data_IF_590333424253
#
_entry.id   IF_590333424253
#
_cell.length_a   1.000
_cell.length_b   1.000
_cell.length_c   1.000
_cell.angle_alpha   90.00
_cell.angle_beta   90.00
_cell.angle_gamma   90.00
#
_symmetry.space_group_name_H-M   'P 1'
#
loop_
_entity.id
_entity.type
_entity.pdbx_description
1 polymer ?
#
# COMPACT_ATOMS: atom_id res chain seq x y z
N UNK A 1 -22.68 2.87 12.81
CA UNK A 1 -21.79 2.88 11.44
C UNK A 1 -20.81 2.53 10.97
N UNK A 2 -20.97 1.31 9.96
CA UNK A 2 -20.17 0.61 8.90
C UNK A 2 -18.85 1.22 8.73
N UNK A 3 -17.82 0.69 9.40
CA UNK A 3 -16.41 1.32 9.28
C UNK A 3 -16.23 1.46 7.11
N UNK A 4 -16.81 1.91 6.88
CA UNK A 4 -16.11 2.20 4.85
C UNK A 4 -15.17 3.06 4.90
N UNK A 5 -14.14 2.06 5.03
CA UNK A 5 -12.89 1.81 4.82
C UNK A 5 -12.47 3.44 3.95
N UNK A 6 -11.57 4.12 4.59
CA UNK A 6 -11.13 5.27 4.09
C UNK A 6 -10.88 5.59 3.04
N UNK A 7 -10.47 4.61 1.96
CA UNK A 7 -10.25 3.74 0.81
C UNK A 7 -11.31 3.97 -0.42
N UNK A 8 -12.71 4.10 0.11
CA UNK A 8 -13.73 4.22 -0.76
C UNK A 8 -13.98 5.54 -1.87
N UNK A 9 -13.70 6.46 -0.91
CA UNK A 9 -13.32 7.46 -1.94
C UNK A 9 -11.97 7.66 -2.63
N UNK A 10 -12.47 8.48 -3.73
CA UNK A 10 -11.33 8.75 -4.70
C UNK A 10 -10.24 9.33 -4.38
N UNK A 11 -10.29 10.37 -3.24
CA UNK A 11 -9.28 10.87 -2.68
C UNK A 11 -8.56 10.00 -1.58
N UNK A 12 -9.17 8.61 -0.85
CA UNK A 12 -8.61 7.63 -0.11
C UNK A 12 -7.84 6.91 -1.08
N UNK A 13 -8.12 6.63 -2.13
CA UNK A 13 -6.96 6.14 -2.94
C UNK A 13 -6.12 6.39 -3.33
N UNK A 14 -6.35 8.06 -3.87
CA UNK A 14 -5.27 8.39 -4.13
C UNK A 14 -3.59 8.93 -2.58
N UNK A 15 -4.38 9.32 -1.62
CA UNK A 15 -3.49 9.49 -0.52
C UNK A 15 -3.06 8.01 0.07
N UNK A 16 -3.77 6.78 0.02
CA UNK A 16 -3.21 5.53 -0.06
C UNK A 16 -1.89 5.13 -0.67
N UNK A 17 -1.91 5.81 -2.04
CA UNK A 17 -1.20 5.19 -3.41
C UNK A 17 -0.13 6.41 -3.01
N UNK A 18 0.00 7.55 -2.35
CA UNK A 18 0.89 8.50 -1.70
C UNK A 18 2.00 7.89 -0.86
N UNK A 19 1.25 7.52 0.02
CA UNK A 19 1.86 7.09 1.33
C UNK A 19 2.35 5.67 0.86
N UNK A 20 1.90 4.67 0.27
CA UNK A 20 2.96 3.34 -0.32
C UNK A 20 3.99 3.92 -0.91
N UNK A 21 3.68 4.71 -1.97
CA UNK A 21 5.03 4.86 -3.13
C UNK A 21 6.24 5.76 -1.66
N UNK A 22 5.82 6.63 -0.50
CA UNK A 22 6.41 7.52 -0.30
C UNK A 22 7.24 6.50 0.76
N UNK A 23 6.56 5.77 1.66
CA UNK A 23 7.25 3.92 1.82
C UNK A 23 8.40 3.63 0.99
N UNK A 24 7.94 3.00 -0.05
CA UNK A 24 8.78 1.82 -0.67
C UNK A 24 10.06 3.04 -1.21
N UNK A 25 10.19 4.19 -1.73
CA UNK A 25 10.85 5.44 -1.60
C UNK A 25 11.90 5.69 -0.66
N UNK A 26 11.05 5.73 0.58
CA UNK A 26 12.19 6.01 1.68
C UNK A 26 13.00 5.04 2.03
N UNK A 27 12.40 3.37 1.36
CA UNK A 27 13.00 2.21 1.86
C UNK A 27 13.96 1.65 0.58
N UNK A 28 14.34 3.07 -0.39
CA UNK A 28 15.02 2.56 -1.55
C UNK A 28 14.63 2.17 -2.99
N UNK A 29 13.22 2.48 -2.99
CA UNK A 29 12.17 1.61 -4.30
C UNK A 29 11.76 0.46 -4.38
N UNK A 30 12.45 -0.34 -3.34
CA UNK A 30 12.09 -1.70 -3.22
C UNK A 30 11.91 -2.11 -1.46
N UNK A 31 10.83 -2.99 -1.24
CA UNK A 31 10.65 -3.36 0.14
C UNK A 31 10.31 -4.64 0.26
N UNK A 32 10.21 -5.77 0.86
CA UNK A 32 9.55 -6.88 1.32
C UNK A 32 8.19 -5.96 1.12
N UNK A 33 6.64 -6.78 1.36
CA UNK A 33 5.66 -6.65 0.80
C UNK A 33 5.00 -6.70 2.27
N UNK A 34 5.48 -8.14 3.22
CA UNK A 34 4.83 -8.14 4.31
C UNK A 34 5.36 -6.67 5.64
N UNK A 35 6.81 -6.16 5.57
CA UNK A 35 7.15 -4.97 6.32
C UNK A 35 6.25 -3.67 5.31
N UNK A 36 5.52 -3.83 4.24
CA UNK A 36 4.82 -2.43 3.69
C UNK A 36 3.43 -3.11 4.34
N UNK A 37 2.91 -4.06 4.15
CA UNK A 37 1.43 -4.87 4.85
C UNK A 37 1.76 -4.02 6.93
N UNK A 38 3.07 -4.42 7.17
CA UNK A 38 3.09 -4.06 8.62
C UNK A 38 2.78 -2.78 8.93
N UNK A 39 3.97 -1.95 8.15
CA UNK A 39 3.62 -0.33 8.22
C UNK A 39 2.36 0.21 7.74
N UNK A 40 1.85 -0.29 7.30
CA UNK A 40 0.39 0.26 6.52
C UNK A 40 -0.88 -0.32 8.21
N UNK A 41 -0.72 -1.56 8.11
CA UNK A 41 -1.20 -1.90 9.89
C UNK A 41 -0.87 -0.98 10.85
N UNK A 42 0.38 -0.66 10.87
CA UNK A 42 0.23 0.28 11.71
C UNK A 42 -0.29 1.51 12.20
N UNK A 43 -0.64 1.98 10.80
CA UNK A 43 -1.18 3.10 9.92
C UNK A 43 -3.26 2.93 10.32
N UNK A 44 -3.41 1.46 10.55
CA UNK A 44 -4.85 1.57 10.72
C UNK A 44 -5.30 0.36 9.37
N UNK A 45 -4.59 0.63 8.70
CA UNK A 45 -4.89 -0.06 7.19
C UNK A 45 -4.63 -1.91 6.81
N UNK A 46 -5.64 -2.29 6.85
CA UNK A 46 -6.19 -3.82 6.97
C UNK A 46 -4.96 -4.48 5.92
N UNK A 47 -4.30 -5.64 6.08
CA UNK A 47 -3.18 -6.12 5.36
C UNK A 47 -3.78 -6.96 3.88
N UNK A 48 -4.67 -7.74 4.36
CA UNK A 48 -5.70 -8.41 3.13
C UNK A 48 -6.04 -7.68 2.04
N UNK A 49 -6.84 -6.58 2.10
CA UNK A 49 -7.46 -5.58 1.16
C UNK A 49 -6.28 -4.90 0.38
N UNK A 50 -5.55 -4.41 1.36
CA UNK A 50 -4.28 -4.04 0.78
C UNK A 50 -3.52 -4.63 -0.39
N UNK A 51 -3.15 -6.34 0.25
CA UNK A 51 -2.01 -6.42 -0.61
C UNK A 51 -3.00 -7.32 -2.19
N UNK A 52 -4.13 -7.25 -1.92
CA UNK A 52 -5.20 -7.34 -3.24
C UNK A 52 -5.28 -5.96 -4.29
N UNK A 53 -5.02 -5.21 -3.46
CA UNK A 53 -4.96 -3.81 -4.20
C UNK A 53 -3.43 -3.78 -4.90
N UNK A 54 -2.30 -3.96 -4.01
CA UNK A 54 -1.28 -3.49 -4.66
C UNK A 54 -1.06 -3.32 -5.86
N UNK A 55 -1.27 -4.13 -6.82
CA UNK A 55 -1.79 -4.19 -8.45
C UNK A 55 -1.99 -2.94 -8.84
N UNK A 56 -3.30 -2.81 -8.13
CA UNK A 56 -4.43 -1.67 -8.63
C UNK A 56 -3.91 0.25 -7.73
N UNK A 57 -2.54 -0.20 -7.55
CA UNK A 57 -1.94 0.99 -7.16
C UNK A 57 -0.40 1.24 -7.30
N UNK A 58 -0.36 0.77 -8.78
CA UNK A 58 1.36 0.72 -9.41
C UNK A 58 1.94 0.30 -8.39
N UNK A 59 1.98 -0.64 -7.28
CA UNK A 59 2.85 -1.34 -6.93
C UNK A 59 3.03 -3.08 -7.40
N UNK A 60 4.24 -3.13 -8.15
CA UNK A 60 4.34 -4.52 -8.75
C UNK A 60 4.79 -5.33 -7.32
N UNK A 61 4.49 -6.91 -6.96
CA UNK A 61 5.17 -7.40 -6.45
C UNK A 61 6.10 -8.67 -7.04
N UNK A 62 7.12 -8.35 -6.99
CA UNK A 62 7.92 -9.53 -7.46
C UNK A 62 9.03 -10.45 -5.99
N UNK A 63 9.01 -11.22 -6.48
CA UNK A 63 9.74 -12.07 -5.74
C UNK A 63 9.34 -11.55 -4.00
N UNK A 64 8.08 -11.77 -3.51
CA UNK A 64 7.98 -10.90 -2.23
C UNK A 64 8.28 -9.76 -1.67
N UNK A 65 8.66 -9.16 -2.38
CA UNK A 65 9.31 -7.52 -2.71
C UNK A 65 7.93 -6.53 -3.57
N UNK A 66 7.74 -5.53 -2.85
CA UNK A 66 7.29 -4.57 -3.61
C UNK A 66 7.95 -3.04 -4.13
N UNK A 67 7.84 -3.26 -5.56
CA UNK A 67 8.27 -2.02 -6.56
C UNK A 67 7.40 -0.84 -6.82
N UNK A 68 7.76 0.20 -6.92
CA UNK A 68 6.97 1.17 -7.89
C UNK A 68 6.65 0.64 -9.09
N UNK A 69 5.83 0.38 -9.78
CA UNK A 69 5.77 0.49 -11.50
C UNK A 69 5.80 2.29 -11.58
N UNK A 70 7.22 1.89 -12.47
CA UNK A 70 7.40 3.31 -12.96
C UNK A 70 6.26 3.96 -14.03
#
# INVERSE_FOLDING_TARGET
MPAHAKWDTGRGKWTIKRILKSIIQANGGEMPVEDLLNKMNQRGYLKEPLRQRLEALDVDVVDGKVRLRG
#
